data_IF_797928773482
#
_entry.id   IF_797928773482
#
_cell.length_a   1.000
_cell.length_b   1.000
_cell.length_c   1.000
_cell.angle_alpha   90.00
_cell.angle_beta   90.00
_cell.angle_gamma   90.00
#
_symmetry.space_group_name_H-M   'P 1'
#
loop_
_entity.id
_entity.type
_entity.pdbx_description
1 polymer ?
#
# COMPACT_ATOMS: atom_id res chain seq x y z
N UNK A 1 52.82 -45.61 41.42
CA UNK A 1 53.65 -46.29 40.82
C UNK A 1 53.55 -46.80 39.16
N UNK A 2 54.68 -47.14 38.43
CA UNK A 2 54.71 -47.86 37.59
C UNK A 2 53.66 -48.04 36.44
N UNK A 3 53.69 -47.38 34.80
CA UNK A 3 53.39 -47.84 33.81
C UNK A 3 53.49 -49.34 33.13
N UNK A 4 53.18 -49.03 31.69
CA UNK A 4 53.46 -50.67 31.31
C UNK A 4 52.23 -51.87 31.42
N UNK A 5 51.46 -52.30 30.04
CA UNK A 5 51.96 -52.68 28.82
C UNK A 5 50.88 -52.31 27.74
N UNK A 6 50.90 -51.47 26.65
CA UNK A 6 50.48 -52.13 24.88
C UNK A 6 51.88 -53.49 24.88
N UNK A 7 51.57 -54.02 23.77
CA UNK A 7 50.94 -53.77 22.41
C UNK A 7 49.78 -55.06 21.80
N UNK A 8 49.33 -55.64 21.06
CA UNK A 8 49.43 -55.56 19.70
C UNK A 8 48.16 -55.33 18.63
N UNK A 9 48.50 -55.32 17.49
CA UNK A 9 47.94 -55.04 16.19
C UNK A 9 47.66 -56.45 15.71
N UNK A 10 46.24 -56.99 14.80
CA UNK A 10 46.20 -57.50 13.66
C UNK A 10 44.84 -56.88 13.25
N UNK A 11 45.25 -56.88 11.44
CA UNK A 11 44.34 -56.09 10.82
C UNK A 11 44.77 -56.72 9.09
N UNK A 12 43.60 -56.54 8.05
CA UNK A 12 42.68 -55.82 8.11
C UNK A 12 41.99 -56.55 7.06
N UNK A 13 40.39 -56.10 7.53
CA UNK A 13 39.59 -56.76 5.45
C UNK A 13 39.07 -55.42 4.66
N UNK A 14 38.84 -54.93 3.51
CA UNK A 14 38.31 -53.91 3.06
C UNK A 14 36.95 -54.34 2.41
N UNK A 15 36.16 -53.25 2.69
CA UNK A 15 34.79 -53.09 1.90
C UNK A 15 34.58 -52.21 1.36
N UNK A 16 34.75 -51.84 0.69
CA UNK A 16 34.25 -51.01 -1.29
C UNK A 16 33.31 -49.68 -0.53
N UNK A 17 33.86 -48.48 -0.66
CA UNK A 17 33.22 -47.35 -0.85
C UNK A 17 31.91 -47.01 -2.14
N UNK A 18 31.17 -46.99 -2.17
CA UNK A 18 30.04 -46.49 -2.74
C UNK A 18 29.68 -44.99 -2.78
N UNK A 19 30.33 -44.14 -3.53
CA UNK A 19 30.08 -42.67 -3.57
C UNK A 19 29.27 -42.93 -4.74
N UNK A 20 27.85 -42.04 -3.78
CA UNK A 20 26.99 -40.86 -4.57
C UNK A 20 27.01 -39.54 -4.69
N UNK A 21 27.60 -39.20 -5.15
CA UNK A 21 27.20 -37.25 -5.79
C UNK A 21 26.17 -36.97 -4.43
N UNK A 22 26.30 -35.89 -3.55
CA UNK A 22 25.98 -34.39 -3.80
C UNK A 22 24.46 -34.31 -4.08
N UNK A 23 23.65 -33.87 -2.94
CA UNK A 23 22.24 -33.37 -2.91
C UNK A 23 22.31 -32.13 -3.80
N UNK A 24 21.74 -32.11 -4.92
CA UNK A 24 21.22 -31.22 -5.86
C UNK A 24 20.46 -30.67 -4.69
N UNK A 25 20.31 -29.34 -3.89
CA UNK A 25 19.72 -29.09 -2.76
C UNK A 25 18.27 -28.45 -4.24
N UNK A 26 17.37 -29.00 -4.35
CA UNK A 26 16.35 -28.96 -4.94
C UNK A 26 15.90 -27.31 -4.15
N UNK A 27 15.92 -25.96 -4.38
CA UNK A 27 15.89 -24.96 -3.71
C UNK A 27 14.16 -24.91 -3.93
N UNK A 28 13.31 -25.37 -2.79
CA UNK A 28 12.26 -25.12 -2.22
C UNK A 28 11.70 -23.25 -2.32
N UNK A 29 11.45 -22.92 -3.51
CA UNK A 29 11.13 -21.63 -3.82
C UNK A 29 9.96 -21.81 -2.82
N UNK A 30 9.83 -20.54 -1.71
CA UNK A 30 8.99 -20.68 -0.55
C UNK A 30 8.00 -19.63 -1.39
N UNK A 31 6.56 -20.51 -1.14
CA UNK A 31 5.38 -20.04 -1.94
C UNK A 31 5.59 -18.32 -1.68
N UNK A 32 5.57 -17.58 -2.56
CA UNK A 32 5.99 -16.19 -2.38
C UNK A 32 4.51 -15.39 -1.62
N UNK A 33 4.90 -14.96 -0.14
CA UNK A 33 4.19 -14.58 0.23
C UNK A 33 3.12 -13.37 -0.37
N UNK A 34 2.04 -14.20 -0.66
CA UNK A 34 1.00 -13.02 -0.89
C UNK A 34 0.21 -12.20 0.59
N UNK A 35 0.80 -11.59 0.99
CA UNK A 35 0.63 -10.77 2.31
C UNK A 35 -0.57 -9.68 1.95
N UNK A 36 -0.91 -9.86 1.10
CA UNK A 36 -1.86 -8.22 0.67
C UNK A 36 -3.59 -8.80 0.42
N UNK A 37 -3.74 -10.40 0.39
CA UNK A 37 -5.19 -10.57 -0.21
C UNK A 37 -5.56 -10.87 1.48
N UNK A 38 -7.33 -10.06 0.97
CA UNK A 38 -8.67 -10.22 1.83
C UNK A 38 -8.85 -12.15 2.08
N UNK A 39 -9.43 -12.52 3.16
CA UNK A 39 -9.62 -13.97 3.19
C UNK A 39 -11.27 -14.14 2.31
N UNK A 40 -10.52 -15.26 1.42
CA UNK A 40 -12.07 -15.35 1.18
C UNK A 40 -13.64 -15.44 1.92
N UNK A 41 -13.11 -15.91 2.58
CA UNK A 41 -14.96 -15.70 3.42
C UNK A 41 -14.77 -14.36 3.77
N UNK A 42 -14.16 -13.17 4.21
CA UNK A 42 -14.00 -12.01 4.15
C UNK A 42 -14.40 -11.23 3.07
N UNK A 43 -13.85 -11.62 1.63
CA UNK A 43 -14.62 -11.15 0.80
C UNK A 43 -16.38 -11.25 0.59
N UNK A 44 -16.19 -12.71 0.79
CA UNK A 44 -17.80 -12.95 0.58
C UNK A 44 -18.60 -12.54 1.11
N UNK A 45 -18.31 -12.06 2.70
CA UNK A 45 -19.32 -11.94 3.88
C UNK A 45 -19.62 -10.06 3.14
N UNK A 46 -18.16 -9.34 2.29
CA UNK A 46 -18.43 -7.77 2.34
C UNK A 46 -19.51 -7.71 1.09
N UNK A 47 -19.55 -9.22 -0.36
CA UNK A 47 -20.05 -8.91 -1.46
C UNK A 47 -21.23 -9.37 -0.96
N UNK A 48 -22.29 -10.10 0.35
CA UNK A 48 -23.24 -9.85 0.24
C UNK A 48 -24.00 -8.47 1.14
N UNK A 49 -23.05 -7.66 1.34
CA UNK A 49 -23.58 -6.43 1.70
C UNK A 49 -24.53 -5.71 0.82
N UNK A 50 -25.87 -4.68 1.09
CA UNK A 50 -26.07 -3.86 -0.06
C UNK A 50 -25.15 -2.64 -0.51
N UNK A 51 -25.50 -2.54 -2.18
CA UNK A 51 -24.99 -1.81 -3.18
C UNK A 51 -24.71 -0.29 -2.02
N UNK A 52 -25.58 -0.02 -1.39
CA UNK A 52 -25.12 1.73 -0.04
C UNK A 52 -24.31 1.75 0.11
N UNK A 53 -23.35 0.24 0.69
CA UNK A 53 -21.86 0.18 1.23
C UNK A 53 -20.67 0.33 0.69
N UNK A 54 -20.94 0.51 -0.58
CA UNK A 54 -20.28 1.09 -2.12
C UNK A 54 -19.15 2.08 -1.48
N UNK A 55 -20.59 3.08 -0.89
CA UNK A 55 -20.23 4.71 -0.87
C UNK A 55 -18.89 4.86 -0.51
N UNK A 56 -18.02 6.02 -0.54
CA UNK A 56 -16.98 6.57 0.22
C UNK A 56 -17.09 6.92 1.64
N UNK A 57 -16.45 6.72 2.28
CA UNK A 57 -16.53 6.87 3.98
C UNK A 57 -16.63 8.63 4.32
N UNK A 58 -17.52 9.34 4.56
CA UNK A 58 -17.99 10.53 4.78
C UNK A 58 -16.83 11.08 5.65
N UNK A 59 -16.52 10.11 6.87
CA UNK A 59 -15.64 10.19 7.75
C UNK A 59 -14.16 10.35 7.28
N UNK A 60 -12.81 10.84 7.88
CA UNK A 60 -11.65 10.38 8.03
C UNK A 60 -11.56 8.51 8.40
N UNK A 61 -10.63 8.27 7.59
CA UNK A 61 -10.44 6.84 8.04
C UNK A 61 -10.22 6.50 9.50
N UNK A 62 -9.34 7.36 9.53
CA UNK A 62 -7.99 7.14 10.67
C UNK A 62 -9.43 7.98 12.36
N UNK A 63 -10.29 8.38 11.67
CA UNK A 63 -11.42 8.61 13.06
C UNK A 63 -12.63 7.58 13.36
N UNK A 64 -12.84 7.05 11.76
CA UNK A 64 -13.41 6.07 11.88
C UNK A 64 -12.82 4.82 13.02
N UNK A 65 -11.28 4.37 12.48
CA UNK A 65 -11.01 3.38 13.28
C UNK A 65 -11.15 3.40 14.78
N UNK A 66 -11.13 4.71 15.18
CA UNK A 66 -11.06 5.63 16.80
C UNK A 66 -12.19 5.08 16.98
N UNK A 67 -13.27 5.46 16.07
CA UNK A 67 -14.56 5.39 16.89
C UNK A 67 -15.28 4.22 16.98
N UNK A 68 -14.45 3.03 16.12
CA UNK A 68 -14.64 1.41 16.57
C UNK A 68 -13.96 1.22 17.95
N UNK A 69 -13.00 1.44 17.82
CA UNK A 69 -12.39 0.93 18.88
C UNK A 69 -12.64 1.65 20.06
N UNK A 70 -13.34 3.16 20.07
CA UNK A 70 -14.22 3.51 21.63
C UNK A 70 -15.66 2.25 21.76
N UNK A 71 -16.28 2.49 20.46
CA UNK A 71 -17.46 1.59 20.70
C UNK A 71 -16.94 -0.10 21.20
N UNK A 72 -16.22 -0.24 20.89
CA UNK A 72 -15.55 -1.61 21.62
C UNK A 72 -15.46 -1.67 22.66
N UNK A 73 -14.53 -0.52 22.96
CA UNK A 73 -14.23 -0.44 24.92
C UNK A 73 -15.12 -0.06 25.82
N UNK A 74 -16.09 0.74 24.83
CA UNK A 74 -17.55 1.14 25.70
C UNK A 74 -18.39 0.03 25.78
N UNK A 75 -18.82 -0.84 24.98
CA UNK A 75 -19.23 -1.90 24.94
C UNK A 75 -19.01 -3.24 25.74
N UNK A 76 -17.21 -3.15 26.03
CA UNK A 76 -16.86 -4.32 26.64
C UNK A 76 -16.93 -3.93 28.08
N UNK A 77 -17.00 -2.53 28.66
CA UNK A 77 -17.23 -1.75 29.93
C UNK A 77 -18.71 -2.34 30.47
N UNK A 78 -19.47 -2.15 29.11
CA UNK A 78 -21.30 -1.73 29.95
C UNK A 78 -21.77 -2.99 29.16
N UNK A 79 -21.66 -4.26 28.92
CA UNK A 79 -22.13 -5.56 28.37
C UNK A 79 -23.27 -5.95 28.56
N UNK A 80 -23.27 -5.71 30.25
CA UNK A 80 -24.38 -6.53 30.82
C UNK A 80 -25.76 -5.35 30.99
N UNK A 81 -25.51 -4.36 31.07
CA UNK A 81 -26.68 -3.38 30.94
C UNK A 81 -27.36 -2.89 29.34
N UNK A 82 -25.95 -3.04 28.34
CA UNK A 82 -26.81 -2.71 26.93
C UNK A 82 -27.19 -3.73 26.56
N UNK A 83 -27.11 -4.97 26.96
CA UNK A 83 -27.67 -6.58 26.11
C UNK A 83 -28.91 -6.36 26.85
N UNK A 84 -29.01 -5.70 28.23
CA UNK A 84 -30.64 -6.08 28.85
C UNK A 84 -30.89 -4.98 28.76
N UNK A 85 -30.54 -3.28 27.80
CA UNK A 85 -31.33 -2.46 27.92
C UNK A 85 -31.75 -2.01 26.29
N UNK A 86 -31.23 -3.04 25.53
CA UNK A 86 -31.03 -2.65 23.71
C UNK A 86 -31.38 -3.70 23.38
N UNK A 87 -31.16 -3.91 21.79
CA UNK A 87 -31.46 -4.48 20.85
C UNK A 87 -30.37 -5.06 20.70
N UNK A 88 -29.34 -5.36 21.21
CA UNK A 88 -27.88 -5.21 21.24
C UNK A 88 -27.75 -6.75 21.96
N UNK A 89 -26.81 -7.71 21.09
CA UNK A 89 -26.83 -9.03 21.85
C UNK A 89 -25.29 -9.31 22.69
N UNK A 90 -25.33 -10.28 22.87
CA UNK A 90 -23.86 -10.73 23.71
C UNK A 90 -22.50 -11.19 22.75
N UNK A 91 -23.14 -11.40 21.58
CA UNK A 91 -22.10 -11.53 20.20
C UNK A 91 -21.51 -10.06 19.86
N UNK A 92 -22.12 -8.74 19.83
CA UNK A 92 -22.14 -7.45 19.18
C UNK A 92 -20.35 -7.13 19.45
N UNK A 93 -20.03 -7.45 20.34
CA UNK A 93 -18.61 -6.67 20.49
C UNK A 93 -17.81 -7.54 19.82
N UNK A 94 -17.83 -8.84 19.92
CA UNK A 94 -16.98 -10.18 18.61
C UNK A 94 -17.56 -9.84 17.59
N UNK A 95 -18.70 -9.25 16.95
CA UNK A 95 -18.82 -8.33 15.91
C UNK A 95 -18.49 -7.74 15.20
N UNK A 96 -18.22 -6.75 16.36
CA UNK A 96 -16.81 -5.48 15.93
C UNK A 96 -15.88 -5.36 15.93
N UNK A 97 -15.43 -6.05 16.97
CA UNK A 97 -13.86 -6.43 16.50
C UNK A 97 -13.85 -7.37 15.53
N UNK A 98 -14.54 -8.60 15.06
CA UNK A 98 -13.97 -9.00 13.49
C UNK A 98 -14.48 -8.06 12.53
N UNK A 99 -14.98 -7.15 12.59
CA UNK A 99 -15.45 -6.19 11.21
C UNK A 99 -14.45 -4.97 11.54
N UNK A 100 -13.93 -4.76 12.70
CA UNK A 100 -12.41 -3.82 12.83
C UNK A 100 -11.60 -4.58 12.01
N UNK A 101 -11.07 -6.24 12.50
CA UNK A 101 -9.94 -6.92 12.02
C UNK A 101 -9.99 -6.56 10.04
N UNK A 102 -11.95 -6.98 9.36
CA UNK A 102 -11.55 -7.10 8.42
C UNK A 102 -11.61 -5.66 7.26
N UNK A 103 -11.67 -4.02 8.14
CA UNK A 103 -11.70 -3.13 7.63
C UNK A 103 -10.17 -2.87 7.41
N UNK A 104 -9.42 -3.38 8.51
CA UNK A 104 -8.06 -3.21 8.71
C UNK A 104 -7.09 -3.86 7.17
N UNK A 105 -7.72 -5.25 7.32
CA UNK A 105 -7.60 -6.31 6.24
C UNK A 105 -7.23 -5.92 4.62
N UNK A 106 -8.88 -4.99 4.62
CA UNK A 106 -8.96 -4.40 3.37
C UNK A 106 -8.46 -2.90 3.18
N UNK A 107 -7.90 -2.62 4.09
CA UNK A 107 -7.19 -1.60 4.00
C UNK A 107 -5.91 -1.44 3.19
N UNK A 108 -5.17 -2.49 4.27
CA UNK A 108 -3.81 -3.39 3.85
C UNK A 108 -4.02 -3.75 2.40
N UNK A 109 -5.21 -4.81 2.28
CA UNK A 109 -5.38 -5.26 0.09
C UNK A 109 -5.59 -4.06 -0.76
N UNK A 110 -6.34 -2.58 -0.30
CA UNK A 110 -6.27 -1.87 -0.80
C UNK A 110 -4.96 -0.46 -0.98
N UNK A 111 -4.25 -0.46 -0.11
CA UNK A 111 -2.64 0.25 0.06
C UNK A 111 -1.88 -0.83 -0.48
N UNK A 112 -2.03 -1.93 -1.23
CA UNK A 112 -1.30 -2.95 -1.69
C UNK A 112 -1.29 -2.91 -3.01
N UNK A 113 -2.12 -2.49 -3.73
CA UNK A 113 -2.85 -2.60 -4.88
C UNK A 113 -3.26 -0.90 -5.76
N UNK A 114 -3.12 0.37 -4.68
CA UNK A 114 -3.26 1.68 -4.79
C UNK A 114 -2.33 1.81 -5.32
N UNK A 115 -2.01 2.23 -6.91
CA UNK A 115 -1.27 3.22 -7.34
C UNK A 115 -0.74 4.24 -6.53
N UNK A 116 0.28 4.44 -6.24
CA UNK A 116 0.85 5.78 -5.74
C UNK A 116 1.48 6.66 -6.52
N UNK A 117 0.62 7.05 -7.60
CA UNK A 117 0.68 7.73 -8.63
C UNK A 117 1.27 9.71 -8.04
N UNK A 118 1.89 10.25 -8.46
CA UNK A 118 1.94 11.92 -7.70
C UNK A 118 1.06 12.40 -7.86
N UNK A 119 0.61 13.66 -7.49
CA UNK A 119 -0.24 14.50 -8.09
C UNK A 119 0.19 15.69 -9.30
N UNK A 120 -0.39 15.52 -9.71
CA UNK A 120 -0.12 16.37 -11.28
C UNK A 120 1.11 17.41 -11.30
N UNK A 121 0.27 17.97 -9.94
CA UNK A 121 1.99 19.64 -9.78
C UNK A 121 2.85 18.84 -9.46
N UNK A 122 3.47 17.41 -8.44
CA UNK A 122 4.53 17.21 -7.86
C UNK A 122 5.16 16.60 -9.09
N UNK A 123 4.43 15.76 -9.80
CA UNK A 123 4.80 14.94 -11.28
C UNK A 123 5.40 16.33 -11.87
N UNK A 124 4.81 17.21 -12.23
CA UNK A 124 5.37 18.40 -13.51
C UNK A 124 6.44 18.52 -12.32
N UNK A 125 6.64 19.31 -11.11
CA UNK A 125 7.64 19.75 -10.45
C UNK A 125 9.21 18.43 -10.91
N UNK A 126 8.88 17.35 -10.12
CA UNK A 126 9.75 16.18 -10.64
C UNK A 126 10.11 16.02 -11.56
N UNK A 127 9.46 16.46 -12.77
CA UNK A 127 9.68 15.80 -14.43
C UNK A 127 10.19 17.04 -14.65
N UNK A 128 10.36 18.17 -14.62
CA UNK A 128 11.31 19.17 -14.73
C UNK A 128 12.91 18.91 -13.99
N UNK A 129 12.61 18.47 -12.95
CA UNK A 129 14.03 18.64 -12.47
C UNK A 129 14.61 17.15 -12.99
N UNK A 130 14.11 16.22 -13.50
CA UNK A 130 14.86 15.18 -14.13
C UNK A 130 14.86 15.98 -15.60
N UNK A 131 14.15 16.03 -16.00
CA UNK A 131 14.32 16.37 -17.72
C UNK A 131 15.62 17.62 -17.72
N UNK A 132 16.15 18.60 -16.75
CA UNK A 132 17.29 19.44 -16.28
C UNK A 132 18.25 18.57 -16.27
N UNK A 133 18.05 17.43 -15.61
CA UNK A 133 19.00 16.60 -14.68
C UNK A 133 19.86 16.24 -15.98
N UNK A 134 18.68 15.20 -17.19
CA UNK A 134 19.29 14.48 -17.97
C UNK A 134 19.44 15.52 -19.23
N UNK A 135 19.28 16.24 -19.50
CA UNK A 135 19.51 17.20 -20.38
C UNK A 135 20.85 18.20 -19.81
N UNK A 136 21.51 18.42 -19.17
CA UNK A 136 22.43 18.72 -18.15
C UNK A 136 23.54 18.01 -18.46
N UNK A 137 23.28 16.76 -18.46
CA UNK A 137 24.13 15.04 -18.82
C UNK A 137 25.02 15.55 -19.61
N UNK A 138 23.47 14.77 -21.00
CA UNK A 138 23.80 14.70 -22.16
C UNK A 138 24.57 16.46 -23.17
N UNK A 139 24.07 17.49 -22.73
CA UNK A 139 25.13 18.52 -23.09
C UNK A 139 26.45 18.95 -22.50
N UNK A 140 26.55 18.21 -21.47
CA UNK A 140 27.90 17.99 -20.83
C UNK A 140 28.99 16.82 -21.32
N UNK A 141 28.30 15.73 -21.67
CA UNK A 141 29.07 14.34 -22.03
C UNK A 141 28.81 14.33 -23.31
N UNK A 142 28.13 15.13 -24.18
CA UNK A 142 27.82 14.83 -25.84
C UNK A 142 28.03 16.26 -26.58
N UNK A 143 28.31 17.14 -25.60
CA UNK A 143 28.65 18.74 -26.47
C UNK A 143 29.28 18.98 -27.45
N UNK A 144 30.16 17.94 -27.90
CA UNK A 144 30.81 17.98 -29.43
C UNK A 144 30.13 17.06 -30.58
N UNK A 145 29.11 16.23 -30.17
CA UNK A 145 27.52 15.93 -30.77
C UNK A 145 26.65 16.59 -31.27
N UNK A 146 27.18 17.57 -32.53
CA UNK A 146 26.05 18.28 -33.14
C UNK A 146 24.48 17.76 -33.32
N UNK A 147 24.80 16.66 -33.47
CA UNK A 147 23.06 15.59 -33.53
C UNK A 147 22.42 15.62 -32.73
N UNK A 148 23.48 15.26 -31.58
CA UNK A 148 22.77 15.34 -29.96
C UNK A 148 22.33 16.39 -29.53
N UNK A 149 23.00 17.45 -29.74
CA UNK A 149 23.04 18.88 -29.36
C UNK A 149 21.73 19.29 -29.96
N UNK A 150 21.47 19.08 -31.40
CA UNK A 150 20.02 19.27 -31.84
C UNK A 150 19.08 19.02 -31.47
N UNK A 151 19.38 17.36 -31.14
CA UNK A 151 17.91 16.96 -30.56
C UNK A 151 17.40 17.19 -28.79
N UNK A 152 18.63 17.65 -28.19
CA UNK A 152 18.58 18.52 -26.61
C UNK A 152 17.63 19.70 -27.36
N UNK A 153 17.85 20.61 -27.83
CA UNK A 153 17.34 21.95 -28.69
C UNK A 153 15.75 21.58 -28.75
N UNK A 154 15.28 20.54 -29.72
CA UNK A 154 13.98 20.71 -30.36
C UNK A 154 13.35 19.70 -28.75
N UNK A 155 13.85 19.34 -27.97
CA UNK A 155 13.50 18.80 -26.47
C UNK A 155 12.78 20.11 -25.44
N UNK A 156 13.31 21.41 -25.90
CA UNK A 156 13.51 22.85 -24.69
C UNK A 156 12.39 23.53 -25.20
N UNK A 157 12.12 23.33 -27.35
CA UNK A 157 10.80 24.30 -27.29
C UNK A 157 9.49 23.73 -27.09
N UNK A 158 8.57 22.73 -26.45
CA UNK A 158 7.95 22.41 -25.89
C UNK A 158 7.39 23.42 -24.50
N UNK A 159 5.85 23.28 -24.30
CA UNK A 159 5.34 23.97 -22.76
C UNK A 159 4.28 23.71 -22.70
N UNK A 160 4.15 22.45 -21.82
CA UNK A 160 3.01 22.06 -21.12
C UNK A 160 2.81 20.54 -20.59
N UNK A 161 2.00 19.74 -19.97
CA UNK A 161 2.32 18.76 -19.17
C UNK A 161 2.91 17.51 -20.35
N UNK A 162 1.72 17.78 -21.44
CA UNK A 162 2.02 16.52 -22.80
C UNK A 162 3.35 16.62 -22.89
N UNK A 163 3.91 18.22 -23.17
CA UNK A 163 4.95 17.79 -23.95
C UNK A 163 6.19 17.51 -22.81
N UNK A 164 6.20 18.24 -21.92
CA UNK A 164 7.18 17.12 -20.89
C UNK A 164 7.29 16.29 -20.55
N UNK A 165 5.78 15.18 -20.65
CA UNK A 165 5.81 13.52 -20.54
C UNK A 165 6.75 13.62 -21.86
N UNK A 166 6.55 13.76 -23.11
CA UNK A 166 6.71 13.61 -24.52
C UNK A 166 8.68 13.72 -24.37
N UNK A 167 8.98 14.87 -23.75
CA UNK A 167 10.39 14.90 -23.95
C UNK A 167 10.76 14.40 -23.15
N UNK A 168 10.36 13.71 -21.45
CA UNK A 168 10.77 12.84 -20.83
C UNK A 168 10.97 11.12 -21.48
N UNK A 169 10.01 11.25 -22.15
CA UNK A 169 10.31 10.18 -23.22
C UNK A 169 11.58 9.97 -24.32
N UNK A 170 11.60 11.09 -25.19
CA UNK A 170 12.73 11.30 -25.98
C UNK A 170 14.35 11.25 -25.02
N UNK A 171 14.17 11.96 -23.61
CA UNK A 171 15.15 11.95 -23.01
C UNK A 171 15.70 10.34 -22.62
N UNK A 172 14.67 9.64 -22.11
CA UNK A 172 15.38 8.49 -21.53
C UNK A 172 15.75 7.70 -23.15
N UNK A 173 14.94 8.12 -24.13
CA UNK A 173 15.86 7.12 -25.11
C UNK A 173 17.14 7.22 -25.80
N UNK A 174 17.36 8.29 -25.75
CA UNK A 174 18.50 9.22 -26.02
C UNK A 174 19.62 9.07 -24.88
N UNK A 175 19.32 9.22 -23.30
CA UNK A 175 20.28 8.42 -22.44
C UNK A 175 20.85 6.98 -23.06
N UNK A 176 19.66 6.05 -23.38
CA UNK A 176 19.90 4.76 -23.72
C UNK A 176 20.83 4.66 -24.99
N UNK A 177 20.55 5.56 -25.94
CA UNK A 177 21.76 5.07 -27.25
C UNK A 177 22.80 5.77 -26.86
N UNK A 178 23.01 6.53 -25.84
CA UNK A 178 24.60 6.94 -25.40
C UNK A 178 24.51 6.68 -24.11
N UNK A 179 24.48 5.64 -23.35
CA UNK A 179 24.67 4.97 -22.38
C UNK A 179 25.83 4.57 -21.79
N UNK A 180 26.87 4.13 -22.55
CA UNK A 180 28.29 4.29 -22.11
C UNK A 180 29.13 5.48 -22.13
N UNK A 181 28.78 6.48 -22.86
CA UNK A 181 29.61 7.65 -22.62
C UNK A 181 28.87 8.42 -21.39
N UNK A 182 27.47 7.70 -20.95
CA UNK A 182 26.67 8.52 -19.98
C UNK A 182 26.99 7.72 -18.56
N UNK A 183 27.82 6.91 -18.84
CA UNK A 183 28.47 6.05 -17.42
C UNK A 183 28.72 6.45 -16.07
N UNK A 184 29.23 7.79 -16.54
CA UNK A 184 30.40 9.07 -15.70
C UNK A 184 29.30 9.93 -15.27
N UNK A 185 27.90 9.83 -15.61
CA UNK A 185 26.93 10.86 -15.75
C UNK A 185 26.31 11.06 -14.20
N UNK A 186 25.54 12.16 -14.07
CA UNK A 186 25.25 12.23 -12.82
C UNK A 186 23.97 11.80 -12.43
N UNK A 187 23.17 10.99 -13.69
CA UNK A 187 21.47 10.54 -13.69
C UNK A 187 21.50 9.83 -12.53
N UNK A 188 20.32 9.86 -12.61
CA UNK A 188 20.02 9.42 -11.31
C UNK A 188 19.43 7.36 -11.79
N UNK A 189 19.71 6.49 -10.43
CA UNK A 189 19.47 5.30 -10.86
C UNK A 189 17.81 5.00 -10.96
N UNK A 190 17.20 4.32 -12.04
CA UNK A 190 16.45 4.23 -12.25
C UNK A 190 15.28 5.33 -13.16
N UNK A 191 15.92 6.85 -13.75
CA UNK A 191 15.99 7.93 -14.27
C UNK A 191 14.75 7.45 -15.45
N UNK A 192 14.93 6.19 -16.10
CA UNK A 192 13.95 5.73 -16.94
C UNK A 192 12.46 5.38 -16.54
N UNK A 193 12.42 4.63 -15.43
CA UNK A 193 11.42 3.72 -15.05
C UNK A 193 10.34 5.59 -13.95
N UNK A 194 11.18 6.49 -13.89
CA UNK A 194 10.80 7.42 -12.97
C UNK A 194 10.15 7.99 -14.03
N UNK A 195 10.60 8.18 -15.08
CA UNK A 195 10.76 9.32 -16.60
C UNK A 195 8.95 9.06 -17.18
N UNK A 196 9.11 7.39 -17.46
CA UNK A 196 7.88 6.79 -17.43
C UNK A 196 6.47 7.01 -16.36
N UNK A 197 7.06 6.63 -15.15
CA UNK A 197 5.89 7.15 -14.07
C UNK A 197 5.01 8.36 -14.01
N UNK A 198 5.93 9.71 -14.18
CA UNK A 198 5.86 10.70 -14.45
C UNK A 198 5.02 11.72 -15.83
N UNK A 199 5.66 10.65 -17.20
CA UNK A 199 4.93 11.09 -18.02
C UNK A 199 3.63 10.51 -18.40
N UNK A 200 3.04 9.30 -17.53
CA UNK A 200 1.91 9.25 -17.57
C UNK A 200 1.06 9.58 -16.23
N UNK A 201 1.84 10.52 -14.98
CA UNK A 201 1.26 11.33 -14.79
C UNK A 201 0.75 12.50 -14.47
N UNK A 202 1.20 12.82 -16.22
CA UNK A 202 1.58 13.96 -16.75
C UNK A 202 0.55 13.88 -17.81
N UNK A 203 0.16 12.77 -18.73
CA UNK A 203 -0.52 12.84 -19.74
C UNK A 203 -1.83 11.92 -19.51
N UNK A 204 -2.05 11.26 -18.86
CA UNK A 204 -2.74 10.27 -18.97
C UNK A 204 -3.77 9.89 -17.76
N UNK A 205 -3.60 11.19 -17.01
CA UNK A 205 -4.96 10.83 -15.58
C UNK A 205 -6.05 11.71 -15.62
N UNK A 206 -6.20 12.15 -16.98
CA UNK A 206 -7.56 12.87 -17.23
C UNK A 206 -8.46 12.08 -17.75
N UNK A 207 -8.35 10.93 -18.53
CA UNK A 207 -9.36 10.61 -18.94
C UNK A 207 -9.20 8.65 -18.73
N UNK A 208 -8.20 8.10 -18.24
CA UNK A 208 -8.31 6.80 -17.63
C UNK A 208 -7.45 6.77 -16.06
N UNK A 209 -8.45 8.05 -15.35
CA UNK A 209 -8.52 7.09 -13.64
C UNK A 209 -9.77 6.23 -13.30
N UNK A 210 -9.99 5.54 -14.07
CA UNK A 210 -11.08 4.36 -13.74
C UNK A 210 -9.58 4.00 -12.92
N UNK A 211 -9.24 3.51 -11.98
CA UNK A 211 -8.42 2.27 -11.41
C UNK A 211 -8.29 1.40 -12.05
N UNK A 212 -7.33 0.60 -11.74
CA UNK A 212 -7.35 -0.79 -12.51
C UNK A 212 -8.76 -1.95 -11.83
N UNK A 213 -9.09 -2.90 -12.93
CA UNK A 213 -10.28 -3.22 -11.89
C UNK A 213 -10.09 -4.07 -11.00
N UNK A 214 -8.78 -4.39 -10.18
CA UNK A 214 -8.33 -4.12 -9.44
C UNK A 214 -8.36 -3.66 -8.25
N UNK A 215 -8.17 -2.48 -9.07
CA UNK A 215 -7.69 -1.09 -7.70
C UNK A 215 -9.52 -0.74 -7.49
N UNK A 216 -10.58 -0.75 -7.96
CA UNK A 216 -11.86 -0.41 -7.87
C UNK A 216 -12.28 -1.41 -7.34
N UNK A 217 -11.75 -3.02 -7.23
CA UNK A 217 -12.62 -4.16 -6.66
C UNK A 217 -12.06 -3.76 -4.89
N UNK A 218 -11.05 -3.78 -4.72
CA UNK A 218 -10.17 -4.09 -3.62
C UNK A 218 -10.82 -2.23 -2.94
N UNK A 219 -10.73 -1.04 -3.73
CA UNK A 219 -11.68 0.12 -3.16
C UNK A 219 -12.98 -0.18 -2.36
N UNK A 220 -13.48 -0.31 -3.95
CA UNK A 220 -15.30 -1.26 -3.24
C UNK A 220 -15.57 -1.96 -1.77
N UNK A 221 -14.59 -2.85 -1.52
CA UNK A 221 -14.55 -3.76 -0.38
C UNK A 221 -13.97 -3.15 1.13
N UNK A 222 -13.16 -2.21 0.82
CA UNK A 222 -12.59 -1.57 1.81
C UNK A 222 -13.48 -0.29 1.58
N UNK A 223 -14.35 0.07 0.80
CA UNK A 223 -15.65 1.19 1.47
C UNK A 223 -16.99 -0.01 2.14
N UNK A 224 -17.35 -1.26 1.58
CA UNK A 224 -17.89 -1.66 2.31
C UNK A 224 -17.82 -2.06 3.56
N UNK A 225 -16.06 -2.96 4.04
CA UNK A 225 -15.91 -3.17 5.38
C UNK A 225 -15.91 -2.02 6.02
N UNK A 226 -15.45 -0.76 5.55
CA UNK A 226 -15.64 0.91 6.21
C UNK A 226 -17.44 1.32 6.67
N UNK A 227 -18.11 0.97 5.76
CA UNK A 227 -19.60 1.32 6.14
C UNK A 227 -20.33 0.49 7.03
N UNK A 228 -19.57 -1.02 6.70
CA UNK A 228 -20.14 -2.02 7.99
C UNK A 228 -19.53 -1.94 9.24
N UNK A 229 -18.13 -1.38 9.54
CA UNK A 229 -17.95 -1.31 10.50
C UNK A 229 -18.57 -0.37 11.82
N UNK A 230 -18.64 1.10 10.40
CA UNK A 230 -19.17 2.17 10.76
C UNK A 230 -20.76 1.84 11.41
N UNK A 231 -21.24 1.26 11.07
CA UNK A 231 -23.06 0.71 11.37
C UNK A 231 -22.89 -0.05 12.23
N UNK A 232 -22.09 -1.04 12.88
CA UNK A 232 -21.96 -1.35 14.32
C UNK A 232 -21.89 -0.60 15.28
N UNK A 233 -21.08 0.77 14.89
CA UNK A 233 -20.60 1.69 15.75
C UNK A 233 -21.79 2.19 16.19
N UNK A 234 -22.28 2.77 15.33
CA UNK A 234 -23.58 4.18 15.50
C UNK A 234 -24.79 2.68 16.19
N UNK A 235 -24.93 1.39 15.59
CA UNK A 235 -25.46 0.64 16.69
C UNK A 235 -25.15 0.57 18.32
N UNK A 236 -24.25 0.52 18.58
CA UNK A 236 -23.89 0.58 20.07
C UNK A 236 -24.01 2.01 20.38
N UNK A 237 -23.67 3.00 19.81
CA UNK A 237 -23.24 4.28 20.23
C UNK A 237 -24.78 5.11 20.33
N UNK A 238 -25.81 4.75 19.59
CA UNK A 238 -26.82 4.10 19.61
C UNK A 238 -27.63 3.69 21.06
N UNK A 239 -27.45 2.55 21.03
CA UNK A 239 -27.69 1.87 22.13
C UNK A 239 -27.65 2.23 23.39
N UNK A 240 -26.22 2.91 23.14
CA UNK A 240 -25.36 3.76 25.07
C UNK A 240 -25.97 5.02 25.12
N UNK A 241 -26.54 5.36 24.05
CA UNK A 241 -27.32 6.50 24.48
C UNK A 241 -28.43 6.80 24.93
N UNK A 242 -28.99 5.27 24.64
CA UNK A 242 -30.56 5.20 24.87
C UNK A 242 -30.40 4.75 26.58
N UNK A 243 -29.86 3.82 26.87
CA UNK A 243 -29.51 3.23 27.79
C UNK A 243 -29.19 3.84 29.16
N UNK A 244 -28.19 4.85 28.76
CA UNK A 244 -27.48 5.65 29.68
C UNK A 244 -27.99 7.17 29.49
N UNK A 245 -29.02 7.22 28.95
CA UNK A 245 -29.74 8.68 28.80
C UNK A 245 -29.75 9.03 30.20
N UNK A 246 -29.95 8.93 31.38
CA UNK A 246 -29.95 9.60 32.51
C UNK A 246 -28.64 9.33 33.50
N UNK A 247 -27.51 8.88 32.65
CA UNK A 247 -26.13 9.42 33.13
C UNK A 247 -25.06 9.92 32.11
N UNK A 248 -25.25 11.50 33.36
CA UNK A 248 -24.13 11.87 32.05
C UNK A 248 -22.48 11.69 32.14
N UNK A 249 -22.13 11.26 32.66
CA UNK A 249 -20.59 10.32 32.64
C UNK A 249 -20.36 9.34 31.93
N UNK A 250 -21.50 8.51 32.09
CA UNK A 250 -21.10 7.20 31.38
C UNK A 250 -21.73 8.05 29.70
N UNK A 251 -22.56 8.32 29.48
CA UNK A 251 -22.59 9.03 28.11
C UNK A 251 -21.85 9.62 27.21
N UNK A 252 -21.05 10.26 28.05
CA UNK A 252 -19.65 10.95 26.80
C UNK A 252 -19.06 9.72 26.46
N UNK A 253 -18.70 8.22 26.79
CA UNK A 253 -18.27 7.41 25.94
C UNK A 253 -18.91 6.69 24.88
N UNK A 254 -20.37 6.82 24.52
CA UNK A 254 -21.29 6.94 23.52
C UNK A 254 -21.42 7.85 22.48
N UNK A 255 -20.30 8.04 22.14
CA UNK A 255 -19.91 9.96 21.43
C UNK A 255 -19.20 9.17 20.09
N UNK A 256 -18.99 10.08 18.83
CA UNK A 256 -18.14 9.86 17.78
C UNK A 256 -16.98 11.10 18.37
N UNK A 257 -15.85 10.47 17.92
CA UNK A 257 -15.03 12.09 17.72
C UNK A 257 -15.09 12.59 16.59
N UNK A 258 -15.38 13.63 16.78
CA UNK A 258 -15.74 14.74 15.73
C UNK A 258 -14.73 15.27 15.89
N UNK A 259 -13.32 15.28 15.02
CA UNK A 259 -12.58 16.67 14.80
C UNK A 259 -13.46 17.72 14.15
N UNK A 260 -13.54 19.21 14.42
CA UNK A 260 -13.85 20.18 13.63
C UNK A 260 -13.31 20.32 11.98
N UNK A 261 -14.11 19.74 11.09
CA UNK A 261 -12.94 20.14 9.73
C UNK A 261 -12.52 21.36 9.88
N UNK A 262 -11.08 20.92 9.53
CA UNK A 262 -10.15 22.33 9.18
C UNK A 262 -10.54 22.73 8.55
N UNK A 263 -10.85 24.11 9.04
CA UNK A 263 -11.33 25.17 8.41
C UNK A 263 -10.13 25.28 7.23
N UNK A 264 -9.72 24.99 5.83
CA UNK A 264 -9.40 25.53 4.95
C UNK A 264 -8.94 27.69 5.05
N UNK A 265 -8.02 27.93 5.68
CA UNK A 265 -7.83 29.23 5.73
C UNK A 265 -8.17 29.89 3.93
N UNK A 266 -8.84 29.77 3.31
CA UNK A 266 -8.75 30.28 2.08
C UNK A 266 -7.55 31.72 2.08
N UNK A 267 -6.74 31.11 0.76
CA UNK A 267 -6.21 32.05 0.21
C UNK A 267 -5.67 33.60 0.83
#
# INVERSE_FOLDING_TARGET
MAAKKKPATAAPKKASVKKKTTSGKASTRRPATSGHVLSASDVSVLEALPSAYDAGPTERLADVLQNARNAHAAFTAYAKPLVAGSKLTASTGKDLAAAMARFEAAERAWNGVRSSAPSVVEARKEGEELKAKMLSALRYFLGDDKAVMSRCDKIVEGTGDVDLADDLVKLVDLCAEHASTLAKAKIPKGAADRAATIADALTGGATKRRGTPEEIAAQRLRNRACNAMSAHVDAIFEAGRYVFQNDPKVLKLFRRVTRPARRRRGL
#
